data_IF_283104800856
#
_entry.id   IF_283104800856
#
_cell.length_a   1.000
_cell.length_b   1.000
_cell.length_c   1.000
_cell.angle_alpha   90.00
_cell.angle_beta   90.00
_cell.angle_gamma   90.00
#
_symmetry.space_group_name_H-M   'P 1'
#
loop_
_entity.id
_entity.type
_entity.pdbx_description
1 polymer ?
#
# COMPACT_ATOMS: atom_id res chain seq x y z
N UNK A 1 -2.73 31.09 -15.53
CA UNK A 1 -2.90 29.79 -14.46
C UNK A 1 -1.71 28.63 -14.81
N UNK A 2 -2.04 28.08 -16.23
CA UNK A 2 -0.80 27.43 -16.84
C UNK A 2 0.40 27.90 -16.76
N UNK A 3 0.57 28.73 -17.58
CA UNK A 3 2.33 29.97 -17.63
C UNK A 3 2.67 29.71 -16.29
N UNK A 4 1.88 29.88 -15.18
CA UNK A 4 2.40 30.11 -13.77
C UNK A 4 2.93 28.96 -13.11
N UNK A 5 2.30 27.35 -13.48
CA UNK A 5 2.56 26.56 -13.13
C UNK A 5 3.52 26.05 -14.18
N UNK A 6 3.71 26.01 -15.38
CA UNK A 6 4.97 26.02 -16.29
C UNK A 6 6.05 26.50 -15.72
N UNK A 7 6.24 28.16 -15.08
CA UNK A 7 7.24 28.79 -14.51
C UNK A 7 7.98 28.53 -13.28
N UNK A 8 6.71 27.67 -12.50
CA UNK A 8 7.27 27.31 -11.34
C UNK A 8 8.10 26.19 -11.57
N UNK A 9 7.42 24.89 -12.31
CA UNK A 9 8.04 24.03 -12.87
C UNK A 9 9.20 24.75 -13.03
N UNK A 10 9.67 24.85 -14.55
CA UNK A 10 11.19 25.87 -14.58
C UNK A 10 11.59 26.36 -13.34
N UNK A 11 11.56 26.52 -12.77
CA UNK A 11 12.12 27.38 -11.22
C UNK A 11 12.61 26.25 -10.42
N UNK A 12 11.50 25.57 -10.19
CA UNK A 12 12.28 24.05 -9.25
C UNK A 12 13.34 23.67 -9.88
N UNK A 13 13.12 23.07 -10.91
CA UNK A 13 14.06 22.28 -12.00
C UNK A 13 15.70 23.08 -11.89
N UNK A 14 15.09 24.26 -12.47
CA UNK A 14 16.65 25.40 -11.70
C UNK A 14 17.06 25.23 -10.40
N UNK A 15 16.69 25.35 -9.68
CA UNK A 15 17.28 25.30 -8.49
C UNK A 15 17.84 24.28 -7.60
N UNK A 16 16.52 22.99 -7.90
CA UNK A 16 16.73 22.04 -6.65
C UNK A 16 16.97 20.56 -8.04
N UNK A 17 16.78 21.07 -9.33
CA UNK A 17 17.17 19.52 -10.43
C UNK A 17 15.58 18.94 -10.95
N UNK A 18 16.04 18.82 -12.48
CA UNK A 18 15.19 18.25 -13.01
C UNK A 18 13.96 16.82 -12.31
N UNK A 19 14.77 16.49 -11.52
CA UNK A 19 13.67 15.35 -10.45
C UNK A 19 12.97 15.69 -9.74
N UNK A 20 12.81 16.84 -9.34
CA UNK A 20 11.86 17.47 -8.87
C UNK A 20 10.81 17.80 -9.34
N UNK A 21 10.59 18.00 -10.65
CA UNK A 21 9.13 18.30 -11.00
C UNK A 21 9.09 17.14 -12.44
N UNK A 22 9.72 16.03 -12.46
CA UNK A 22 9.28 14.38 -13.13
C UNK A 22 8.95 13.75 -11.65
N UNK A 23 7.83 12.87 -11.70
CA UNK A 23 7.25 12.23 -10.34
C UNK A 23 8.27 10.94 -10.69
N UNK A 24 8.77 10.77 -9.87
CA UNK A 24 10.19 9.34 -9.91
C UNK A 24 9.31 8.35 -9.71
N UNK A 25 9.26 7.16 -11.03
CA UNK A 25 8.39 5.92 -10.93
C UNK A 25 9.83 4.86 -10.09
N UNK A 26 8.90 5.40 -8.15
CA UNK A 26 9.33 4.39 -7.10
C UNK A 26 8.81 3.38 -7.41
N UNK A 27 9.58 2.20 -8.49
CA UNK A 27 8.72 1.30 -8.76
C UNK A 27 8.36 0.09 -7.42
N UNK A 28 7.80 -0.73 -7.34
CA UNK A 28 7.20 -1.50 -6.61
C UNK A 28 8.69 -2.32 -5.23
N UNK A 29 9.40 -2.49 -6.05
CA UNK A 29 10.26 -3.26 -5.75
C UNK A 29 11.20 -2.52 -4.77
N UNK A 30 11.30 -1.17 -5.05
CA UNK A 30 11.84 -0.18 -4.01
C UNK A 30 10.96 0.24 -2.95
N UNK A 31 9.76 0.42 -2.71
CA UNK A 31 9.03 0.75 -2.05
C UNK A 31 8.80 -0.78 -0.97
N UNK A 32 8.79 -1.98 -1.52
CA UNK A 32 9.18 -3.54 -1.08
C UNK A 32 10.02 -3.21 0.13
N UNK A 33 11.69 -2.49 -0.35
CA UNK A 33 12.76 -2.34 0.24
C UNK A 33 12.75 -1.76 1.30
N UNK A 34 12.01 -0.99 1.31
CA UNK A 34 11.55 0.48 2.42
C UNK A 34 10.53 0.11 3.23
N UNK A 35 9.75 -1.16 3.36
CA UNK A 35 8.58 -1.81 3.75
C UNK A 35 9.47 -2.86 5.10
N UNK A 36 7.94 -3.16 6.05
CA UNK A 36 8.27 -4.26 6.73
C UNK A 36 7.11 -4.47 7.10
N UNK A 37 6.85 -5.37 8.09
CA UNK A 37 5.28 -5.93 8.90
C UNK A 37 4.45 -4.93 9.41
N UNK A 38 5.09 -4.17 10.16
CA UNK A 38 4.97 -2.93 10.39
C UNK A 38 4.44 -1.78 9.94
N UNK A 39 5.21 -1.67 8.71
CA UNK A 39 5.13 -0.35 7.55
C UNK A 39 4.78 -1.36 6.26
N UNK A 40 2.68 -0.97 6.15
CA UNK A 40 2.55 -1.02 5.12
C UNK A 40 2.19 -0.83 3.91
N UNK A 41 2.32 -1.24 2.63
CA UNK A 41 2.10 -0.21 1.33
C UNK A 41 0.38 0.04 0.75
N UNK A 42 0.63 0.98 1.12
CA UNK A 42 -0.71 1.63 0.82
C UNK A 42 -1.21 1.98 -0.80
N UNK A 43 -1.43 1.35 -1.99
CA UNK A 43 -1.68 1.64 -3.17
C UNK A 43 -3.41 3.21 -2.52
N UNK A 44 -2.79 3.93 -3.31
CA UNK A 44 -4.23 4.69 -3.15
C UNK A 44 -4.41 4.82 -5.21
N UNK A 45 -5.88 4.47 -4.96
CA UNK A 45 -6.58 4.08 -6.04
C UNK A 45 -6.97 5.03 -6.82
N UNK A 46 -6.26 5.20 -8.22
CA UNK A 46 -7.13 6.32 -9.19
C UNK A 46 -8.07 5.63 -9.86
N UNK A 47 -9.03 6.13 -10.67
CA UNK A 47 -10.00 4.89 -11.12
C UNK A 47 -9.68 3.92 -12.53
N UNK A 48 -9.82 2.92 -12.33
CA UNK A 48 -9.49 1.53 -13.29
C UNK A 48 -8.19 1.31 -13.05
N UNK A 49 -7.44 1.80 -12.16
CA UNK A 49 -5.93 0.73 -11.40
C UNK A 49 -6.44 0.15 -10.75
N UNK A 50 -5.72 -1.29 -11.04
CA UNK A 50 -5.26 -2.35 -9.53
C UNK A 50 -4.24 -2.78 -9.74
N UNK A 51 -3.48 -2.58 -8.06
CA UNK A 51 -2.09 -3.26 -8.07
C UNK A 51 -1.82 -4.75 -8.02
N UNK A 52 -3.01 -5.51 -8.11
CA UNK A 52 -2.91 -7.48 -7.81
C UNK A 52 -1.78 -7.86 -9.04
N UNK A 53 -1.79 -7.24 -10.50
CA UNK A 53 -0.79 -8.00 -11.02
C UNK A 53 0.67 -7.39 -10.47
N UNK A 54 0.89 -6.06 -10.50
CA UNK A 54 2.23 -5.44 -9.84
C UNK A 54 2.30 -5.89 -8.43
N UNK A 55 1.88 -6.67 -7.26
CA UNK A 55 1.80 -7.35 -6.26
C UNK A 55 2.61 -8.65 -6.79
N UNK A 56 1.44 -9.42 -7.66
CA UNK A 56 1.99 -10.99 -8.00
C UNK A 56 3.34 -11.26 -9.11
N UNK A 57 3.45 -10.04 -9.56
CA UNK A 57 4.62 -9.97 -10.23
C UNK A 57 5.99 -9.79 -8.88
N UNK A 58 6.06 -9.01 -8.59
CA UNK A 58 7.00 -8.16 -7.65
C UNK A 58 7.35 -10.02 -6.23
N UNK A 59 6.09 -10.62 -6.67
CA UNK A 59 6.07 -11.76 -5.27
C UNK A 59 6.90 -12.89 -5.70
N UNK A 60 6.60 -12.75 -7.46
CA UNK A 60 7.49 -13.95 -8.27
C UNK A 60 9.19 -13.48 -8.27
N UNK A 61 9.05 -12.34 -8.25
CA UNK A 61 10.46 -11.90 -8.72
C UNK A 61 11.54 -11.78 -7.05
N UNK A 62 10.95 -11.64 -6.39
CA UNK A 62 11.66 -11.89 -4.80
C UNK A 62 11.50 -13.34 -4.44
N UNK A 63 11.29 -14.45 -5.24
CA UNK A 63 10.73 -15.73 -4.84
C UNK A 63 9.73 -16.18 -3.76
N UNK A 64 8.90 -15.06 -3.18
CA UNK A 64 7.83 -15.36 -2.53
C UNK A 64 6.55 -16.28 -3.29
N UNK A 65 6.46 -16.11 -4.75
CA UNK A 65 5.52 -16.99 -5.06
C UNK A 65 4.40 -16.69 -5.23
N UNK A 66 3.15 -16.52 -6.12
CA UNK A 66 1.92 -15.96 -6.32
C UNK A 66 0.83 -16.97 -5.28
N UNK A 67 1.57 -17.94 -4.96
CA UNK A 67 0.53 -18.84 -4.17
C UNK A 67 0.59 -18.08 -2.60
N UNK A 68 1.77 -17.66 -2.31
CA UNK A 68 1.68 -16.83 -0.85
C UNK A 68 1.54 -15.97 -1.02
N UNK A 69 0.60 -15.14 -1.97
CA UNK A 69 0.09 -13.82 -1.66
C UNK A 69 -1.61 -14.08 -1.93
N UNK A 70 -2.30 -13.32 -1.19
CA UNK A 70 -3.41 -13.49 -0.30
C UNK A 70 -4.11 -11.98 -0.55
N UNK A 71 -5.00 -12.11 -1.88
CA UNK A 71 -5.64 -10.72 -2.21
C UNK A 71 -7.42 -11.07 -1.01
N UNK A 72 -7.71 -10.30 -0.27
CA UNK A 72 -9.02 -9.96 0.26
C UNK A 72 -9.45 -8.76 -0.30
N UNK A 73 -10.35 -9.01 -1.15
CA UNK A 73 -11.63 -7.53 -1.36
C UNK A 73 -12.47 -7.48 -0.11
N UNK A 74 -12.36 -6.06 0.57
CA UNK A 74 -13.32 -5.75 1.74
C UNK A 74 -14.62 -5.26 1.34
N UNK A 75 -15.41 -5.98 1.30
CA UNK A 75 -17.19 -5.67 0.95
C UNK A 75 -17.89 -6.64 2.98
N UNK A 76 -19.27 -6.27 2.67
CA UNK A 76 -19.99 -6.58 3.93
C UNK A 76 -19.87 -8.27 4.17
N UNK A 77 -18.97 -8.51 5.11
CA UNK A 77 -18.90 -9.88 5.60
C UNK A 77 -17.00 -10.28 5.69
N UNK A 78 -16.59 -9.45 4.71
CA UNK A 78 -15.13 -9.84 4.59
C UNK A 78 -13.96 -9.36 5.66
N UNK A 79 -14.66 -8.93 7.04
CA UNK A 79 -13.76 -8.63 7.67
C UNK A 79 -13.35 -9.76 8.86
N UNK A 80 -13.92 -10.53 9.31
CA UNK A 80 -13.37 -11.81 9.85
C UNK A 80 -12.55 -12.48 9.33
N UNK A 81 -12.61 -13.11 8.03
CA UNK A 81 -12.18 -13.41 7.45
C UNK A 81 -10.48 -12.79 7.02
N UNK A 82 -10.81 -11.23 6.58
CA UNK A 82 -9.43 -10.77 6.35
C UNK A 82 -8.70 -10.52 7.66
N UNK A 83 -9.35 -10.37 8.70
CA UNK A 83 -8.36 -10.89 10.06
C UNK A 83 -7.92 -11.89 9.90
N UNK A 84 -8.64 -13.10 10.25
CA UNK A 84 -7.87 -14.17 10.60
C UNK A 84 -6.47 -14.88 9.54
N UNK A 85 -7.13 -14.23 8.43
CA UNK A 85 -5.81 -14.32 7.50
C UNK A 85 -4.79 -13.35 7.53
N UNK A 86 -4.94 -12.44 7.85
CA UNK A 86 -3.50 -11.62 8.13
C UNK A 86 -2.95 -11.71 9.69
N UNK A 87 -3.98 -12.88 10.84
CA UNK A 87 -3.14 -13.68 12.06
C UNK A 87 -2.54 -14.80 11.62
N UNK A 88 -2.80 -15.36 10.27
CA UNK A 88 -2.18 -16.58 9.95
C UNK A 88 -1.06 -16.08 9.07
N UNK A 89 -0.90 -15.26 7.80
CA UNK A 89 0.11 -14.84 7.47
C UNK A 89 1.27 -14.66 7.97
N UNK A 90 1.32 -13.48 9.04
CA UNK A 90 2.02 -12.88 9.80
C UNK A 90 2.69 -14.55 10.26
N UNK A 91 2.29 -15.31 10.77
CA UNK A 91 3.32 -16.31 11.34
C UNK A 91 3.85 -17.30 10.19
N UNK A 92 3.48 -17.32 9.16
CA UNK A 92 4.19 -17.80 8.03
C UNK A 92 5.17 -17.59 7.13
N UNK A 93 4.78 -15.62 7.09
CA UNK A 93 5.42 -14.86 6.10
C UNK A 93 4.79 -14.57 4.64
N UNK A 94 3.79 -15.35 4.52
CA UNK A 94 2.80 -14.73 3.39
C UNK A 94 2.74 -13.35 3.26
N UNK A 95 2.12 -13.03 2.05
CA UNK A 95 1.97 -11.35 2.24
C UNK A 95 0.12 -11.30 1.89
N UNK A 96 -0.34 -10.37 2.59
CA UNK A 96 -2.01 -10.41 2.14
C UNK A 96 -2.42 -8.78 1.80
N UNK A 97 -2.69 -8.95 0.88
CA UNK A 97 -3.38 -7.64 0.05
C UNK A 97 -5.02 -7.10 0.29
N UNK A 98 -5.07 -6.53 1.30
CA UNK A 98 -6.69 -6.21 1.61
C UNK A 98 -7.03 -4.56 0.61
N UNK A 99 -8.27 -5.19 -0.05
CA UNK A 99 -8.19 -4.44 -1.16
C UNK A 99 -9.48 -3.42 -0.54
N UNK A 100 -10.29 -2.35 -1.54
CA UNK A 100 -10.83 -1.72 -1.66
C UNK A 100 -10.90 -0.98 0.02
N UNK A 101 -10.68 -0.98 0.74
CA UNK A 101 -10.31 -0.55 2.45
C UNK A 101 -11.64 0.73 2.67
N UNK A 102 -11.53 1.55 1.76
CA UNK A 102 -12.64 2.72 1.50
C UNK A 102 -14.20 1.99 1.69
N UNK A 103 -14.63 0.99 1.27
CA UNK A 103 -15.70 0.28 0.99
C UNK A 103 -15.91 -0.57 2.58
N UNK A 104 -15.56 -0.39 3.48
CA UNK A 104 -15.29 -1.28 4.70
C UNK A 104 -15.04 -0.51 5.99
N UNK A 105 -16.23 0.91 6.28
CA UNK A 105 -14.95 1.73 7.16
C UNK A 105 -15.69 1.31 8.34
N UNK A 106 -16.56 0.23 8.64
CA UNK A 106 -16.31 -0.66 9.95
C UNK A 106 -15.56 -1.69 10.23
N UNK A 107 -14.44 -1.99 9.01
CA UNK A 107 -13.37 -2.29 9.82
C UNK A 107 -12.21 -1.78 9.85
N UNK A 108 -12.33 -0.61 9.47
CA UNK A 108 -10.90 0.15 9.91
C UNK A 108 -10.23 0.41 11.21
N UNK A 109 -11.37 0.06 12.20
CA UNK A 109 -10.69 0.27 13.81
C UNK A 109 -9.72 -1.17 13.81
N UNK A 110 -10.77 -2.04 13.51
CA UNK A 110 -9.94 -3.36 13.68
C UNK A 110 -8.84 -3.41 12.90
N UNK A 111 -8.40 -3.09 11.65
CA UNK A 111 -7.19 -3.10 10.67
C UNK A 111 -6.57 -2.02 11.54
N UNK A 112 -6.58 -1.22 11.90
CA UNK A 112 -5.92 -0.50 13.17
C UNK A 112 -5.43 -1.25 14.16
N UNK A 113 -5.81 -1.58 14.81
CA UNK A 113 -5.63 -3.04 15.32
C UNK A 113 -4.59 -3.87 15.30
N UNK A 114 -5.23 -4.35 14.37
CA UNK A 114 -3.87 -5.79 13.81
C UNK A 114 -2.71 -4.93 13.41
N UNK A 115 -2.77 -3.66 13.20
CA UNK A 115 -1.21 -3.33 12.66
C UNK A 115 -0.75 -2.48 14.15
N UNK A 116 -1.47 -2.52 14.81
CA UNK A 116 -0.59 -2.34 16.48
C UNK A 116 -0.31 -3.79 16.90
N UNK A 117 -1.07 -4.86 16.87
CA UNK A 117 -0.75 -5.90 17.31
C UNK A 117 0.63 -6.67 16.65
N UNK A 118 0.77 -6.21 15.29
CA UNK A 118 1.47 -6.54 14.64
C UNK A 118 3.15 -5.80 14.44
N UNK A 119 2.84 -4.76 14.89
CA UNK A 119 4.06 -4.02 15.72
C UNK A 119 4.79 -4.34 17.21
N UNK A 120 4.00 -4.66 17.85
CA UNK A 120 4.32 -5.25 19.12
C UNK A 120 4.78 -6.47 19.39
N UNK A 121 4.30 -7.42 18.35
CA UNK A 121 4.49 -8.69 18.55
C UNK A 121 5.35 -9.45 17.78
N UNK A 122 5.68 -10.51 17.41
CA UNK A 122 6.93 -11.51 17.01
C UNK A 122 6.14 -11.57 15.69
N UNK A 123 6.56 -10.55 13.78
CA UNK A 123 6.29 -11.55 12.97
C UNK A 123 7.00 -11.68 12.30
N UNK A 124 6.81 -12.49 11.10
CA UNK A 124 7.60 -13.19 10.64
C UNK A 124 8.53 -12.32 9.66
N UNK A 125 9.88 -11.89 9.07
CA UNK A 125 10.28 -11.06 8.75
C UNK A 125 9.90 -10.75 6.93
N UNK A 126 9.39 -11.75 6.71
CA UNK A 126 9.11 -11.86 5.46
C UNK A 126 7.52 -11.54 4.93
N UNK A 127 6.83 -10.79 6.06
CA UNK A 127 5.32 -10.90 6.27
C UNK A 127 5.49 -9.67 5.16
N UNK A 128 4.09 -9.03 4.87
CA UNK A 128 3.95 -7.87 3.95
C UNK A 128 2.68 -7.99 4.04
N UNK A 129 2.11 -6.63 4.41
CA UNK A 129 0.65 -6.36 4.25
C UNK A 129 0.34 -5.22 3.36
N UNK A 130 -0.05 -5.22 2.09
CA UNK A 130 -0.72 -4.46 1.42
C UNK A 130 -1.95 -3.68 1.48
N UNK A 131 -2.32 -2.47 1.27
CA UNK A 131 -3.38 -2.25 1.08
C UNK A 131 -3.84 -1.25 0.03
N UNK A 132 -5.31 -1.46 -0.72
CA UNK A 132 -5.77 -0.84 -1.25
C UNK A 132 -6.88 0.23 -1.07
N UNK A 133 -7.18 1.62 -1.64
CA UNK A 133 -8.32 2.28 -1.08
C UNK A 133 -7.92 3.43 -2.14
N UNK A 134 -9.46 4.11 -2.32
CA UNK A 134 -9.67 5.64 -2.77
C UNK A 134 -9.58 6.18 -1.16
N UNK A 135 -9.34 7.51 -1.39
CA UNK A 135 -9.24 8.23 -0.42
C UNK A 135 -10.58 8.26 0.09
N UNK A 136 -10.16 8.23 1.79
CA UNK A 136 -11.32 8.06 2.55
C UNK A 136 -11.44 9.00 4.02
N UNK A 137 -12.32 9.43 4.80
CA UNK A 137 -11.87 9.95 5.73
C UNK A 137 -11.81 9.02 7.32
N UNK A 138 -12.32 7.53 6.94
CA UNK A 138 -12.60 6.58 8.00
C UNK A 138 -11.29 6.01 7.95
N UNK A 139 -10.45 6.02 7.27
CA UNK A 139 -8.98 5.52 7.65
C UNK A 139 -8.40 5.85 8.50
N UNK A 140 -7.52 4.93 9.63
CA UNK A 140 -7.17 5.19 11.08
C UNK A 140 -5.92 6.14 10.37
N UNK A 141 -5.79 7.23 11.23
CA UNK A 141 -5.29 8.13 10.59
C UNK A 141 -3.33 7.84 11.36
N UNK A 142 -3.34 6.99 12.37
CA UNK A 142 -1.99 6.29 13.10
C UNK A 142 -1.56 5.28 12.30
N UNK A 143 -2.35 4.08 11.13
CA UNK A 143 -1.87 3.73 10.18
C UNK A 143 -1.19 3.93 9.25
N UNK A 144 -1.98 5.37 8.79
CA UNK A 144 -1.90 6.32 7.36
C UNK A 144 -0.45 6.59 8.06
N UNK A 145 -0.16 7.39 9.04
CA UNK A 145 0.96 7.79 9.45
C UNK A 145 1.91 6.98 9.42
N UNK A 146 1.94 5.65 9.67
CA UNK A 146 2.79 4.70 9.38
C UNK A 146 2.44 3.57 8.60
N UNK A 147 2.33 4.16 7.28
CA UNK A 147 2.31 3.50 5.86
C UNK A 147 2.85 4.01 4.68
N UNK A 148 3.53 3.24 4.16
CA UNK A 148 4.22 4.31 2.93
C UNK A 148 3.06 3.97 1.77
N UNK A 149 2.55 5.40 1.33
CA UNK A 149 1.75 5.55 0.10
C UNK A 149 2.39 5.79 -1.14
N UNK A 150 1.58 5.05 -2.06
CA UNK A 150 1.93 5.35 -3.22
C UNK A 150 0.64 5.49 -4.26
N UNK A 151 0.79 6.28 -5.29
CA UNK A 151 -0.11 6.34 -6.03
C UNK A 151 0.43 5.92 -7.31
N UNK A 152 -0.83 4.86 -7.86
CA UNK A 152 -0.52 3.99 -8.76
C UNK A 152 -1.70 4.83 -9.93
N UNK A 153 -1.01 6.15 -10.38
CA UNK A 153 -1.22 7.31 -11.77
C UNK A 153 -0.88 6.33 -12.83
N UNK A 154 -2.10 6.51 -13.93
CA UNK A 154 -1.50 6.21 -15.25
C UNK A 154 -0.76 7.09 -16.02
N UNK A 155 0.63 6.83 -16.76
CA UNK A 155 1.84 7.74 -17.07
C UNK A 155 1.22 8.67 -17.48
N UNK A 156 1.55 10.07 -17.64
CA UNK A 156 0.81 11.39 -18.02
C UNK A 156 1.24 11.45 -19.55
#
# INVERSE_FOLDING_TARGET
PEELVLAARKYVASQLGAEFIEPPPRSLSEVYRDSSACTPILFLLSSGVDPTEEINRLADELGAGREDVHFVSLGQGQGARAAALVDAARETGEWVCLQNCHLAPSFMPTLQRLHEELCAGSVHQNFRLFLTSMPCQTFPLSLLESTIKITSEPPA
#
